data_IF_604104655209
#
_entry.id   IF_604104655209
#
_cell.length_a   1.000
_cell.length_b   1.000
_cell.length_c   1.000
_cell.angle_alpha   90.00
_cell.angle_beta   90.00
_cell.angle_gamma   90.00
#
_symmetry.space_group_name_H-M   'P 1'
#
loop_
_entity.id
_entity.type
_entity.pdbx_description
1 polymer ?
#
# COMPACT_ATOMS: atom_id res chain seq x y z
N UNK A 1 -5.53 17.51 -19.94
CA UNK A 1 -6.58 17.48 -18.39
C UNK A 1 -5.36 17.22 -17.89
N UNK A 2 -5.73 17.53 -16.35
CA UNK A 2 -4.85 17.18 -15.37
C UNK A 2 -4.92 16.27 -14.33
N UNK A 3 -3.60 15.30 -14.15
CA UNK A 3 -3.52 14.49 -13.43
C UNK A 3 -4.41 14.88 -11.76
N UNK A 4 -4.82 14.12 -11.69
CA UNK A 4 -5.75 14.27 -10.06
C UNK A 4 -5.22 12.86 -9.02
N UNK A 5 -5.48 13.40 -7.84
CA UNK A 5 -5.19 12.55 -6.26
C UNK A 5 -6.04 11.72 -6.23
N UNK A 6 -7.24 12.14 -6.69
CA UNK A 6 -8.22 10.68 -6.83
C UNK A 6 -9.25 10.88 -7.57
N UNK A 7 -9.44 9.94 -8.21
CA UNK A 7 -10.30 9.77 -9.75
C UNK A 7 -11.37 10.60 -9.72
N UNK A 8 -11.90 10.09 -8.25
CA UNK A 8 -13.66 10.62 -8.10
C UNK A 8 -13.59 12.07 -8.59
N UNK A 9 -12.53 12.85 -8.20
CA UNK A 9 -12.31 14.18 -8.51
C UNK A 9 -12.57 14.80 -10.40
N UNK A 10 -12.51 13.66 -10.93
CA UNK A 10 -12.51 14.01 -12.55
C UNK A 10 -13.51 14.35 -12.81
N UNK A 11 -13.53 15.04 -13.42
CA UNK A 11 -15.32 15.80 -14.37
C UNK A 11 -16.20 14.71 -15.09
N UNK A 12 -14.90 13.83 -15.87
CA UNK A 12 -15.98 12.87 -16.29
C UNK A 12 -15.33 11.34 -15.86
N UNK A 13 -15.76 10.67 -15.20
CA UNK A 13 -15.29 9.17 -14.49
C UNK A 13 -15.61 8.32 -15.47
N UNK A 14 -15.20 8.48 -16.51
CA UNK A 14 -14.91 7.39 -17.83
C UNK A 14 -13.25 6.57 -17.72
N UNK A 15 -13.36 5.30 -18.48
CA UNK A 15 -12.31 4.20 -18.67
C UNK A 15 -10.70 5.47 -19.15
N UNK A 16 -11.29 6.05 -20.51
CA UNK A 16 -10.40 6.72 -21.49
C UNK A 16 -9.30 7.67 -19.88
N UNK A 17 -10.64 8.94 -19.20
CA UNK A 17 -10.03 9.48 -18.43
C UNK A 17 -9.62 9.05 -17.17
N UNK A 18 -9.92 7.92 -16.76
CA UNK A 18 -9.47 7.39 -15.70
C UNK A 18 -7.96 7.05 -16.11
N UNK A 19 -7.36 6.47 -17.21
CA UNK A 19 -6.36 5.42 -17.81
C UNK A 19 -5.21 7.05 -18.47
N UNK A 20 -5.47 8.18 -18.56
CA UNK A 20 -5.01 8.92 -18.84
C UNK A 20 -4.17 9.69 -17.61
N UNK A 21 -5.24 10.24 -16.41
CA UNK A 21 -5.07 10.48 -15.53
C UNK A 21 -3.70 9.73 -14.84
N UNK A 22 -4.09 8.08 -14.74
CA UNK A 22 -3.18 6.84 -14.24
C UNK A 22 -1.55 7.09 -14.73
N UNK A 23 -1.93 7.26 -15.77
CA UNK A 23 -0.58 7.13 -17.10
C UNK A 23 -0.07 8.64 -17.08
N UNK A 24 -0.06 9.53 -16.75
CA UNK A 24 0.28 11.29 -16.58
C UNK A 24 1.27 10.72 -15.06
N UNK A 25 0.46 10.21 -13.90
CA UNK A 25 0.78 10.40 -13.02
C UNK A 25 1.92 9.01 -12.74
N UNK A 26 2.03 8.10 -13.69
CA UNK A 26 3.00 7.44 -13.71
C UNK A 26 4.14 7.58 -14.24
N UNK A 27 4.21 8.39 -15.34
CA UNK A 27 5.14 9.58 -15.66
C UNK A 27 5.93 10.21 -14.75
N UNK A 28 5.19 10.58 -13.95
CA UNK A 28 5.63 11.86 -13.09
C UNK A 28 5.86 11.01 -11.98
N UNK A 29 6.03 9.69 -11.79
CA UNK A 29 6.38 8.52 -10.63
C UNK A 29 6.09 9.04 -9.05
N UNK A 30 4.19 9.24 -9.66
CA UNK A 30 3.64 8.70 -8.64
C UNK A 30 2.44 7.95 -8.57
N UNK A 31 2.77 6.54 -8.39
CA UNK A 31 2.59 5.45 -8.45
C UNK A 31 0.99 4.99 -7.85
N UNK A 32 0.62 5.91 -6.59
CA UNK A 32 -0.20 5.57 -5.84
C UNK A 32 -1.16 6.89 -6.35
N UNK A 33 -2.47 6.31 -6.73
CA UNK A 33 -3.87 7.32 -7.01
C UNK A 33 -4.88 6.79 -6.21
N UNK A 34 -6.00 7.62 -5.34
CA UNK A 34 -6.85 7.31 -4.70
C UNK A 34 -8.30 6.92 -5.69
N UNK A 35 -9.34 6.32 -5.73
CA UNK A 35 -10.72 6.10 -6.23
C UNK A 35 -11.73 6.07 -4.70
N UNK A 36 -12.20 7.39 -4.14
CA UNK A 36 -12.35 7.25 -3.25
C UNK A 36 -11.16 6.80 -1.56
N UNK A 37 -12.16 5.81 -1.29
CA UNK A 37 -11.95 4.64 0.34
C UNK A 37 -10.60 3.96 -0.61
N UNK A 38 -10.13 3.49 -1.60
CA UNK A 38 -9.88 2.47 -2.17
C UNK A 38 -8.19 3.40 -3.41
N UNK A 39 -7.24 2.55 -2.26
CA UNK A 39 -5.69 3.02 -3.53
C UNK A 39 -5.66 2.06 -4.76
N UNK A 40 -5.36 2.68 -5.57
CA UNK A 40 -4.63 1.89 -6.72
C UNK A 40 -3.47 2.09 -6.43
N UNK A 41 -2.40 1.24 -6.91
CA UNK A 41 -0.79 1.34 -6.82
C UNK A 41 -0.29 1.10 -8.64
N UNK A 42 0.29 1.27 -9.07
CA UNK A 42 0.79 0.95 -10.17
C UNK A 42 2.71 0.72 -9.39
N UNK A 43 2.99 -1.07 -10.10
CA UNK A 43 4.30 -1.36 -10.11
C UNK A 43 4.89 -0.34 -10.64
N UNK A 44 6.32 0.65 -10.24
CA UNK A 44 7.14 1.39 -10.82
C UNK A 44 8.25 0.52 -12.12
N UNK A 45 8.32 -0.56 -11.19
CA UNK A 45 9.06 -1.96 -11.63
C UNK A 45 11.01 -1.44 -11.30
N UNK A 46 10.86 -0.10 -10.12
CA UNK A 46 12.14 0.56 -9.65
C UNK A 46 11.83 0.88 -8.22
N UNK A 47 13.16 1.36 -7.36
CA UNK A 47 12.91 2.05 -6.57
C UNK A 47 13.01 3.16 -6.24
N UNK A 48 11.36 3.81 -5.88
CA UNK A 48 11.32 5.43 -5.75
C UNK A 48 11.63 5.94 -3.94
N UNK A 49 11.96 5.26 -3.63
CA UNK A 49 12.41 5.98 -2.55
C UNK A 49 11.54 6.22 -1.32
N UNK A 50 9.99 5.77 -1.89
CA UNK A 50 8.50 6.21 -1.43
C UNK A 50 8.50 6.11 0.66
N UNK A 51 9.12 4.64 0.70
CA UNK A 51 8.78 3.97 2.31
C UNK A 51 9.58 4.05 3.00
N UNK A 52 10.74 5.27 3.14
CA UNK A 52 12.11 5.56 4.20
C UNK A 52 10.78 6.17 5.26
N UNK A 53 12.12 5.84 6.63
CA UNK A 53 11.10 6.76 8.53
C UNK A 53 10.57 8.12 8.37
N UNK A 54 10.95 8.77 7.20
CA UNK A 54 10.53 9.96 7.58
C UNK A 54 9.41 10.00 6.92
N UNK A 55 8.88 9.44 5.49
CA UNK A 55 7.19 9.02 4.98
C UNK A 55 6.58 8.20 6.33
N UNK A 56 7.21 7.55 6.69
CA UNK A 56 6.13 6.81 7.96
C UNK A 56 5.52 7.54 8.52
N UNK A 57 6.29 8.40 9.13
CA UNK A 57 6.09 8.93 10.00
C UNK A 57 4.88 10.47 9.45
N UNK A 58 5.41 10.59 8.79
CA UNK A 58 4.30 12.06 8.07
C UNK A 58 2.49 11.83 7.81
N UNK A 59 2.56 10.45 7.30
CA UNK A 59 1.57 9.56 8.10
C UNK A 59 0.56 9.51 9.00
N UNK A 60 1.85 9.32 9.92
CA UNK A 60 1.16 9.44 11.52
C UNK A 60 0.03 10.44 11.94
N UNK A 61 -0.93 9.83 12.26
CA UNK A 61 -2.28 10.36 12.87
C UNK A 61 -2.80 12.03 11.69
N UNK A 62 -2.72 11.33 10.67
CA UNK A 62 -3.08 12.22 9.38
C UNK A 62 -4.59 11.28 8.93
N UNK A 63 -5.56 12.60 8.07
CA UNK A 63 -6.76 11.85 7.57
C UNK A 63 -6.13 11.26 6.37
N UNK A 64 -6.66 10.44 5.80
CA UNK A 64 -6.27 9.62 4.23
C UNK A 64 -5.97 10.28 3.22
N UNK A 65 -6.89 11.34 3.13
CA UNK A 65 -7.02 12.58 2.27
C UNK A 65 -6.05 13.87 2.20
N UNK A 66 -5.47 13.94 3.46
CA UNK A 66 -4.30 14.77 3.64
C UNK A 66 -3.32 15.11 3.17
N UNK A 67 -2.81 13.87 2.70
CA UNK A 67 -1.67 13.52 2.23
C UNK A 67 -1.63 12.62 0.69
N UNK A 68 -0.65 12.95 0.00
CA UNK A 68 -0.70 12.01 -1.95
C UNK A 68 -0.85 10.77 -1.19
N UNK A 69 -1.81 10.65 -1.82
CA UNK A 69 -2.03 8.81 -1.98
C UNK A 69 -1.46 7.90 -1.67
N UNK A 70 -1.03 6.98 -1.08
CA UNK A 70 -0.33 6.28 -0.13
C UNK A 70 -0.42 4.82 0.17
N UNK A 71 0.40 3.82 0.34
CA UNK A 71 -0.17 2.69 1.09
C UNK A 71 -0.52 2.91 2.71
N UNK A 72 0.88 3.54 3.46
CA UNK A 72 0.49 4.62 4.25
C UNK A 72 -0.32 4.92 4.96
N UNK A 73 -1.10 5.58 4.30
CA UNK A 73 -2.17 6.03 4.74
C UNK A 73 -3.62 5.36 4.79
N UNK A 74 -3.47 4.51 4.08
CA UNK A 74 -4.37 3.03 4.17
C UNK A 74 -4.12 2.37 5.65
N UNK A 75 -3.16 2.09 5.88
CA UNK A 75 -2.35 1.33 6.81
C UNK A 75 -2.77 2.47 8.17
N UNK A 76 -2.55 3.55 8.69
CA UNK A 76 -3.01 4.45 9.34
C UNK A 76 -4.30 4.52 9.27
N UNK A 77 -5.55 4.70 8.28
CA UNK A 77 -6.94 4.81 8.29
C UNK A 77 -7.51 3.32 9.44
N UNK A 78 -6.81 2.46 8.59
CA UNK A 78 -6.78 1.25 9.50
C UNK A 78 -6.91 1.15 10.87
N UNK A 79 -5.96 1.72 11.63
CA UNK A 79 -5.24 1.65 12.99
C UNK A 79 -6.26 2.95 13.49
N UNK A 80 -6.01 3.81 12.77
CA UNK A 80 -7.04 4.51 13.36
C UNK A 80 -8.97 4.11 13.95
N UNK A 81 -9.17 3.20 12.76
CA UNK A 81 -10.75 3.02 13.15
C UNK A 81 -10.58 1.50 13.51
N UNK A 82 -9.71 0.92 14.24
CA UNK A 82 -8.97 0.02 14.92
C UNK A 82 -9.06 0.71 16.33
N UNK A 83 -8.82 1.40 16.44
CA UNK A 83 -8.60 1.77 18.00
C UNK A 83 -9.47 2.73 18.09
N UNK A 84 -10.65 3.61 17.26
CA UNK A 84 -11.75 4.24 18.01
C UNK A 84 -12.80 3.77 17.66
N UNK A 85 -13.43 2.93 16.81
CA UNK A 85 -13.95 2.06 17.11
C UNK A 85 -13.91 0.60 17.73
N UNK A 86 -12.92 0.51 18.00
CA UNK A 86 -12.44 -1.19 18.74
C UNK A 86 -13.14 -2.12 17.96
N UNK A 87 -13.08 -2.27 16.59
CA UNK A 87 -13.82 -3.12 15.49
C UNK A 87 -12.26 -3.51 14.80
N UNK A 88 -12.27 -4.85 14.62
CA UNK A 88 -11.56 -5.40 13.17
C UNK A 88 -11.37 -4.63 11.84
N UNK A 89 -9.87 -4.71 11.77
CA UNK A 89 -10.32 -4.58 10.63
C UNK A 89 -9.45 -4.99 9.48
N UNK A 90 -9.80 -4.90 8.53
CA UNK A 90 -9.38 -5.74 6.73
C UNK A 90 -9.02 -4.61 5.75
N UNK A 91 -7.49 -5.23 5.60
CA UNK A 91 -6.91 -4.04 4.19
C UNK A 91 -6.54 -5.42 3.28
N UNK A 92 -8.14 -5.81 2.33
CA UNK A 92 -7.65 -6.66 1.11
C UNK A 92 -6.91 -5.53 0.14
N UNK A 93 -5.37 -6.62 -0.24
CA UNK A 93 -4.73 -6.23 -1.61
C UNK A 93 -5.25 -7.20 -2.83
N UNK A 94 -5.29 -6.60 -3.59
CA UNK A 94 -5.88 -7.73 -5.06
C UNK A 94 -4.78 -6.84 -6.36
N UNK A 95 -5.05 -7.84 -7.33
CA UNK A 95 -4.01 -7.78 -8.61
C UNK A 95 -3.42 -8.79 -8.96
N UNK A 96 -3.23 -8.41 -10.53
CA UNK A 96 -2.27 -9.18 -11.37
C UNK A 96 -1.39 -9.76 -10.68
N UNK A 97 -0.19 -11.33 -11.24
CA UNK A 97 0.91 -11.58 -10.96
C UNK A 97 1.66 -10.11 -11.55
N UNK A 98 2.94 -9.79 -10.86
CA UNK A 98 4.15 -8.76 -10.65
C UNK A 98 3.49 -7.41 -10.80
N UNK A 99 2.17 -7.10 -9.97
CA UNK A 99 1.21 -5.93 -9.60
C UNK A 99 2.47 -5.07 -8.54
N UNK A 100 2.64 -6.02 -7.56
CA UNK A 100 3.83 -5.57 -6.30
C UNK A 100 2.69 -5.86 -4.82
N UNK A 101 1.74 -6.58 -4.76
CA UNK A 101 0.75 -7.04 -4.10
C UNK A 101 1.71 -6.95 -2.64
N UNK A 102 2.54 -8.59 -2.88
CA UNK A 102 2.89 -8.65 -1.64
C UNK A 102 4.19 -7.81 -1.22
N UNK A 103 4.91 -6.60 -1.97
CA UNK A 103 5.71 -5.43 -1.09
C UNK A 103 4.85 -4.57 -0.53
N UNK A 104 3.59 -3.99 -1.48
CA UNK A 104 2.79 -3.67 -0.94
C UNK A 104 1.94 -3.71 0.86
N UNK A 105 2.17 -5.25 0.70
CA UNK A 105 1.66 -5.82 1.94
C UNK A 105 2.82 -5.29 2.72
N UNK A 106 3.75 -5.87 2.44
CA UNK A 106 4.95 -5.71 3.39
C UNK A 106 5.12 -4.21 4.07
N UNK A 107 5.14 -3.19 2.93
CA UNK A 107 5.34 -1.92 3.57
C UNK A 107 3.92 -1.51 4.18
N UNK A 108 2.69 -1.86 4.16
CA UNK A 108 1.68 -1.83 5.18
C UNK A 108 2.04 -2.33 6.66
N UNK A 109 2.54 -3.43 6.81
CA UNK A 109 2.77 -4.32 7.82
C UNK A 109 3.90 -3.64 8.61
N UNK A 110 5.03 -3.64 7.52
CA UNK A 110 6.08 -2.14 8.21
C UNK A 110 5.79 -1.38 9.21
N UNK A 111 4.83 -0.82 8.67
CA UNK A 111 4.12 0.86 8.89
C UNK A 111 2.88 0.79 10.30
N UNK A 112 2.33 -0.51 10.37
CA UNK A 112 1.87 -0.83 11.66
C UNK A 112 2.29 -1.40 12.64
N UNK A 113 3.45 -2.05 12.39
CA UNK A 113 3.97 -2.33 13.24
C UNK A 113 5.04 -1.06 13.87
N UNK A 114 5.57 -0.37 13.24
CA UNK A 114 5.99 1.34 13.49
C UNK A 114 5.14 1.91 14.50
N UNK A 115 4.08 1.76 14.10
CA UNK A 115 3.13 2.82 14.80
C UNK A 115 2.16 2.15 16.14
N UNK A 116 2.47 0.73 16.24
CA UNK A 116 1.30 -0.08 17.53
C UNK A 116 2.73 0.02 18.43
N UNK A 117 4.11 0.44 18.01
CA UNK A 117 5.25 0.15 19.18
C UNK A 117 4.94 1.55 19.92
N UNK A 118 4.02 1.26 21.40
CA UNK A 118 4.52 1.81 22.29
C UNK A 118 4.68 1.37 23.84
N UNK A 119 5.08 -0.03 23.21
CA UNK A 119 5.42 -1.39 24.57
C UNK A 119 6.21 -2.01 23.59
N UNK A 120 7.46 -2.20 24.64
CA UNK A 120 9.23 -2.91 24.30
C UNK A 120 8.86 -4.84 23.86
N UNK A 121 7.22 -4.95 24.27
CA UNK A 121 7.46 -6.17 23.81
C UNK A 121 6.61 -6.87 22.34
N UNK A 122 5.85 -5.70 22.04
CA UNK A 122 4.89 -5.77 20.85
C UNK A 122 5.96 -5.64 19.62
N UNK A 123 7.43 -4.78 19.39
CA UNK A 123 8.45 -5.00 18.50
C UNK A 123 8.45 -6.33 18.04
N UNK A 124 8.72 -7.17 19.13
CA UNK A 124 9.17 -8.68 18.51
C UNK A 124 8.28 -9.31 17.94
N UNK A 125 6.92 -9.31 18.27
CA UNK A 125 5.68 -10.22 17.10
C UNK A 125 5.89 -9.95 15.61
N UNK A 126 5.72 -8.44 15.52
CA UNK A 126 5.66 -7.98 14.41
C UNK A 126 7.00 -8.11 13.76
N UNK A 127 7.97 -7.96 14.02
CA UNK A 127 9.27 -8.32 13.15
C UNK A 127 9.17 -9.63 13.24
N UNK A 128 8.56 -10.64 13.60
CA UNK A 128 9.02 -12.22 13.48
C UNK A 128 7.88 -12.41 12.61
N UNK A 129 6.65 -11.42 12.33
CA UNK A 129 5.51 -12.15 11.25
C UNK A 129 6.17 -11.55 10.08
N UNK A 130 6.91 -10.13 10.09
CA UNK A 130 7.70 -9.92 8.74
C UNK A 130 8.81 -11.44 8.34
N UNK A 131 9.06 -11.78 9.31
CA UNK A 131 10.14 -13.00 9.67
C UNK A 131 10.50 -14.10 8.94
N UNK A 132 8.34 -14.55 9.12
CA UNK A 132 7.53 -15.86 8.77
C UNK A 132 7.04 -15.74 7.25
N UNK A 133 7.20 -14.22 6.45
CA UNK A 133 6.79 -14.18 5.04
C UNK A 133 7.97 -14.91 3.88
N UNK A 134 9.31 -15.01 4.24
CA UNK A 134 10.22 -15.46 3.43
C UNK A 134 9.71 -17.58 3.34
N UNK A 135 9.79 -18.00 4.82
CA UNK A 135 8.68 -18.89 4.85
C UNK A 135 7.91 -19.40 4.18
N UNK A 136 6.92 -18.66 4.56
CA UNK A 136 5.80 -18.79 3.54
C UNK A 136 6.28 -19.07 2.14
N UNK A 137 6.83 -17.94 2.00
CA UNK A 137 7.44 -17.82 0.50
C UNK A 137 7.99 -18.83 0.01
N UNK A 138 8.92 -19.55 0.66
CA UNK A 138 9.09 -20.72 -0.06
C UNK A 138 8.86 -22.16 0.07
N UNK A 139 7.49 -22.21 1.05
CA UNK A 139 6.48 -23.53 0.75
C UNK A 139 5.50 -23.40 -0.81
N UNK A 140 5.12 -21.96 -0.81
CA UNK A 140 4.09 -21.61 -1.76
C UNK A 140 4.46 -21.08 -3.13
N UNK A 141 5.86 -20.80 -3.31
CA UNK A 141 6.50 -20.12 -4.36
C UNK A 141 6.53 -21.15 -5.59
N UNK A 142 5.83 -20.01 -6.67
CA UNK A 142 5.73 -20.57 -8.32
C UNK A 142 6.58 -19.24 -8.86
N UNK A 143 7.50 -19.33 -9.71
CA UNK A 143 8.08 -18.71 -10.61
C UNK A 143 7.26 -18.88 -11.67
N UNK A 144 7.43 -17.57 -12.50
CA UNK A 144 6.39 -17.05 -13.40
C UNK A 144 6.81 -16.20 -14.58
N UNK A 145 6.38 -15.99 -15.97
CA UNK A 145 7.76 -14.83 -16.77
C UNK A 145 7.69 -13.33 -16.21
N UNK A 146 6.97 -13.21 -15.75
CA UNK A 146 7.10 -11.71 -14.80
C UNK A 146 6.95 -11.34 -13.47
N UNK A 147 7.33 -12.68 -12.75
CA UNK A 147 6.90 -13.05 -11.15
C UNK A 147 7.96 -14.14 -10.70
N UNK A 148 8.90 -13.73 -10.37
CA UNK A 148 9.82 -14.82 -9.32
C UNK A 148 9.59 -14.98 -8.37
N UNK A 149 8.53 -14.42 -7.50
CA UNK A 149 7.84 -14.66 -6.37
C UNK A 149 6.85 -14.88 -6.31
N UNK A 150 5.84 -15.82 -6.65
CA UNK A 150 4.33 -15.70 -6.91
C UNK A 150 4.16 -17.33 -5.53
N UNK A 151 3.09 -17.03 -4.95
CA UNK A 151 2.49 -18.13 -4.39
C UNK A 151 1.33 -18.76 -5.03
N UNK A 152 1.36 -19.68 -5.18
CA UNK A 152 0.10 -21.18 -5.29
C UNK A 152 -0.39 -20.99 -4.30
N UNK A 153 -1.77 -20.32 -4.21
CA UNK A 153 -3.03 -21.28 -3.28
C UNK A 153 -3.61 -21.84 -3.65
#
# INVERSE_FOLDING_TARGET
MEAVDDLTSLPDLDEPNMLHSLHVRYEQKKIYTRTGPILVGINPWEDLNLYGTQTLFSYRRQKMDSLPPHVFAISENAFINLQSERKDQTILVSGDSGSGKTESTKFMMQYLAAVSNHTAVTASTEQQVLQCNPVLEAFGNAKTLRNDNRYQV
#
